data_IF_656683572180
#
_entry.id   IF_656683572180
#
_cell.length_a   1.000
_cell.length_b   1.000
_cell.length_c   1.000
_cell.angle_alpha   90.00
_cell.angle_beta   90.00
_cell.angle_gamma   90.00
#
_symmetry.space_group_name_H-M   'P 1'
#
loop_
_entity.id
_entity.type
_entity.pdbx_description
1 polymer ?
#
# COMPACT_ATOMS: atom_id res chain seq x y z
N UNK A 1 -5.91 29.38 -18.18
CA UNK A 1 -4.85 28.94 -17.89
C UNK A 1 -4.64 27.92 -18.23
N UNK A 2 -3.54 27.25 -19.03
CA UNK A 2 -3.29 25.88 -19.13
C UNK A 2 -2.10 25.33 -18.21
N UNK A 3 -2.28 24.98 -16.88
CA UNK A 3 -1.26 24.59 -15.76
C UNK A 3 -0.34 23.39 -16.52
N UNK A 4 1.20 24.11 -16.56
CA UNK A 4 1.84 22.90 -17.06
C UNK A 4 2.55 21.85 -16.27
N UNK A 5 1.75 20.71 -16.04
CA UNK A 5 2.14 19.55 -14.62
C UNK A 5 3.75 19.09 -15.37
N UNK A 6 4.55 19.73 -14.36
CA UNK A 6 6.28 19.39 -14.25
C UNK A 6 6.26 18.89 -13.68
N UNK A 7 6.64 17.37 -15.08
CA UNK A 7 7.00 15.84 -14.53
C UNK A 7 8.36 16.09 -13.54
N UNK A 8 8.30 15.57 -12.72
CA UNK A 8 9.53 15.35 -11.83
C UNK A 8 9.91 13.74 -12.32
N UNK A 9 10.68 13.76 -13.13
CA UNK A 9 11.53 12.88 -13.20
C UNK A 9 12.36 12.81 -12.23
N UNK A 10 12.79 11.47 -11.68
CA UNK A 10 13.27 10.53 -11.05
C UNK A 10 14.74 10.62 -11.66
N UNK A 11 15.61 11.22 -11.05
CA UNK A 11 16.81 11.28 -11.42
C UNK A 11 17.57 10.33 -11.15
N UNK A 12 17.75 9.31 -12.24
CA UNK A 12 19.12 8.15 -11.93
C UNK A 12 20.54 8.54 -11.38
N UNK A 13 20.57 8.88 -10.01
CA UNK A 13 21.81 8.68 -9.77
C UNK A 13 22.70 7.66 -10.10
N UNK A 14 23.13 7.15 -11.24
CA UNK A 14 24.56 6.17 -11.38
C UNK A 14 25.51 6.49 -10.66
N UNK A 15 25.98 5.65 -9.35
CA UNK A 15 27.13 5.51 -8.29
C UNK A 15 27.77 4.61 -9.08
N UNK A 16 29.06 4.51 -9.54
CA UNK A 16 30.45 3.92 -9.95
C UNK A 16 30.85 2.48 -9.14
N UNK A 17 30.96 1.89 -10.04
CA UNK A 17 31.61 0.44 -9.94
C UNK A 17 32.96 0.26 -9.21
N UNK A 18 32.67 -0.12 -8.07
CA UNK A 18 33.60 -1.81 -7.17
C UNK A 18 35.29 -0.93 -7.46
N UNK A 19 35.51 -1.26 -6.32
CA UNK A 19 36.88 -2.12 -5.64
C UNK A 19 36.70 -2.78 -4.74
N UNK A 20 37.26 -4.07 -4.35
CA UNK A 20 37.04 -5.13 -3.19
C UNK A 20 38.16 -5.42 -2.36
N UNK A 21 37.21 -5.72 -1.04
CA UNK A 21 38.47 -6.77 -0.50
C UNK A 21 37.59 -7.51 0.64
N UNK A 22 38.27 -8.32 0.85
CA UNK A 22 37.31 -9.76 1.46
C UNK A 22 38.01 -9.56 2.70
N UNK A 23 36.31 -10.84 3.22
CA UNK A 23 36.25 -10.70 4.78
C UNK A 23 34.57 -11.56 4.97
N UNK A 24 34.81 -12.95 5.16
CA UNK A 24 33.73 -14.04 5.33
C UNK A 24 33.73 -13.39 7.17
N UNK A 25 32.18 -13.11 6.92
CA UNK A 25 31.41 -13.17 8.06
C UNK A 25 29.94 -13.15 8.06
N UNK A 26 29.12 -13.90 8.42
CA UNK A 26 27.41 -14.12 7.75
C UNK A 26 26.88 -13.07 7.77
N UNK A 27 26.30 -12.45 6.74
CA UNK A 27 25.30 -11.62 6.67
C UNK A 27 23.90 -12.06 6.22
N UNK A 28 22.78 -11.68 6.19
CA UNK A 28 21.76 -11.21 6.48
C UNK A 28 21.39 -11.52 4.42
N UNK A 29 21.06 -12.36 4.20
CA UNK A 29 20.31 -12.45 2.41
C UNK A 29 19.23 -10.96 2.57
N UNK A 30 19.62 -9.66 2.92
CA UNK A 30 18.58 -9.16 2.90
C UNK A 30 19.12 -8.52 1.31
N UNK A 31 18.05 -8.99 0.55
CA UNK A 31 18.11 -8.62 -1.06
C UNK A 31 17.84 -7.28 -0.96
N UNK A 32 18.15 -6.36 -1.60
CA UNK A 32 17.08 -4.68 -1.76
C UNK A 32 16.02 -5.22 -2.05
N UNK A 33 14.89 -4.25 -1.39
CA UNK A 33 13.82 -4.53 -1.75
C UNK A 33 13.49 -3.79 -3.50
N UNK A 34 12.87 -5.01 -4.29
CA UNK A 34 13.25 -5.26 -5.94
C UNK A 34 12.41 -3.32 -6.27
N UNK A 35 12.90 -2.58 -6.77
CA UNK A 35 12.58 -1.35 -6.88
C UNK A 35 10.84 -1.03 -7.98
N UNK A 36 10.17 -0.90 -7.18
CA UNK A 36 8.44 -1.15 -7.76
C UNK A 36 8.18 -2.07 -7.89
N UNK A 37 8.33 -3.03 -6.79
CA UNK A 37 7.73 -4.05 -6.17
C UNK A 37 6.82 -3.73 -4.94
N UNK A 38 5.82 -4.77 -4.59
CA UNK A 38 5.20 -4.77 -3.39
C UNK A 38 6.00 -5.14 -2.52
N UNK A 39 5.91 -3.97 -1.05
CA UNK A 39 6.95 -4.23 -0.05
C UNK A 39 5.89 -3.88 0.93
N UNK A 40 6.53 -4.66 2.20
CA UNK A 40 5.54 -4.64 3.17
C UNK A 40 5.37 -3.57 4.17
N UNK A 41 3.87 -3.29 4.61
CA UNK A 41 3.82 -2.49 5.44
C UNK A 41 4.50 -2.96 6.74
N UNK A 42 5.35 -1.87 7.35
CA UNK A 42 6.39 -2.44 8.69
C UNK A 42 5.36 -2.12 9.97
N UNK A 43 4.37 -0.91 9.94
CA UNK A 43 3.89 -0.67 10.78
C UNK A 43 2.29 -0.58 10.38
N UNK A 44 1.46 -1.44 10.78
CA UNK A 44 -0.02 -1.07 10.36
C UNK A 44 -0.91 -0.71 11.20
N UNK A 45 -0.28 0.02 12.23
CA UNK A 45 -1.01 0.46 13.64
C UNK A 45 -0.88 2.46 12.82
N UNK A 46 0.12 2.71 11.72
CA UNK A 46 0.11 3.64 11.65
C UNK A 46 -1.19 4.69 11.14
N UNK A 47 -1.38 5.67 11.78
CA UNK A 47 -2.48 5.87 11.64
C UNK A 47 -3.28 6.65 10.25
N UNK A 48 -2.27 6.71 8.86
CA UNK A 48 -2.66 6.56 7.65
C UNK A 48 -3.22 5.49 7.20
N UNK A 49 -2.66 3.74 7.37
CA UNK A 49 -2.71 2.80 7.30
C UNK A 49 -3.94 2.38 8.23
N UNK A 50 -4.68 3.06 8.89
CA UNK A 50 -5.41 2.69 9.50
C UNK A 50 -6.93 3.96 9.29
N UNK A 51 -6.77 4.53 8.68
CA UNK A 51 -7.64 5.85 7.87
C UNK A 51 -7.74 5.05 6.39
N UNK A 52 -6.96 4.33 5.61
CA UNK A 52 -6.98 3.89 4.64
C UNK A 52 -7.99 2.56 4.96
N UNK A 53 -8.17 1.79 5.47
CA UNK A 53 -8.52 0.65 5.98
C UNK A 53 -10.27 0.95 6.41
N UNK A 54 -10.06 1.99 6.97
CA UNK A 54 -11.69 2.73 7.50
C UNK A 54 -11.99 3.21 5.75
N UNK A 55 -11.50 3.52 5.16
CA UNK A 55 -11.49 3.71 3.86
C UNK A 55 -11.88 2.43 2.95
N UNK A 56 -11.91 1.67 2.96
CA UNK A 56 -11.87 0.69 2.20
C UNK A 56 -13.57 -0.06 2.58
N UNK A 57 -13.04 -0.61 3.67
CA UNK A 57 -14.52 -1.00 4.52
C UNK A 57 -16.00 0.36 4.41
N UNK A 58 -15.80 1.53 4.67
CA UNK A 58 -16.79 2.26 3.95
C UNK A 58 -17.08 2.32 2.76
N UNK A 59 -16.18 2.52 1.93
CA UNK A 59 -16.46 2.48 0.41
C UNK A 59 -16.65 0.90 0.18
N UNK A 60 -16.56 -0.19 0.63
CA UNK A 60 -17.24 -1.43 -0.40
C UNK A 60 -18.68 -0.64 0.37
N UNK A 61 -19.01 -1.21 1.53
CA UNK A 61 -20.56 -0.83 1.99
C UNK A 61 -21.26 0.10 1.33
N UNK A 62 -20.58 1.44 0.92
CA UNK A 62 -21.68 2.11 0.00
C UNK A 62 -21.56 1.52 -1.71
N UNK A 63 -20.08 0.84 -2.17
CA UNK A 63 -20.61 0.34 -3.37
C UNK A 63 -21.63 -1.31 -3.15
N UNK A 64 -21.29 -2.31 -2.39
CA UNK A 64 -21.83 -2.89 -2.78
C UNK A 64 -23.16 -3.62 -1.92
N UNK A 65 -23.54 -2.53 -1.01
CA UNK A 65 -25.04 -2.00 -0.23
C UNK A 65 -24.31 -3.28 1.00
N UNK A 66 -23.57 -3.31 2.01
CA UNK A 66 -22.99 -4.34 3.07
C UNK A 66 -23.34 -3.57 4.01
N UNK A 67 -22.75 -3.99 5.19
CA UNK A 67 -22.92 -3.52 6.64
C UNK A 67 -21.90 -4.27 7.09
N UNK A 68 -20.52 -4.11 6.80
CA UNK A 68 -19.07 -4.50 7.08
C UNK A 68 -18.82 -3.76 8.48
N UNK A 69 -18.28 -3.93 9.70
CA UNK A 69 -17.46 -3.44 10.84
C UNK A 69 -16.15 -3.81 10.84
N UNK A 70 -15.42 -2.63 10.57
CA UNK A 70 -13.71 -2.60 10.43
C UNK A 70 -13.47 -2.92 11.93
N UNK A 71 -12.38 -4.01 11.63
CA UNK A 71 -11.82 -4.35 13.18
C UNK A 71 -10.36 -4.13 13.25
N UNK A 72 -9.65 -4.24 12.28
CA UNK A 72 -8.06 -4.19 12.41
C UNK A 72 -8.18 -4.52 11.58
N UNK A 73 -6.33 -3.73 10.73
CA UNK A 73 -5.27 -4.38 9.72
C UNK A 73 -4.49 -5.25 10.18
N UNK A 74 -4.50 -6.69 9.60
CA UNK A 74 -3.86 -7.25 9.62
C UNK A 74 -2.72 -7.94 9.17
N UNK A 75 -2.45 -7.43 8.10
CA UNK A 75 -1.50 -7.05 7.62
C UNK A 75 -1.29 -6.24 6.04
N UNK A 76 -0.42 -5.47 5.30
CA UNK A 76 -0.35 -4.60 4.51
C UNK A 76 1.03 -4.39 3.39
N UNK A 77 0.73 -4.41 2.22
CA UNK A 77 1.61 -3.99 0.97
C UNK A 77 1.71 -3.12 0.25
N UNK A 78 2.86 -2.04 0.29
CA UNK A 78 2.76 -0.61 -0.36
C UNK A 78 3.14 -1.19 -1.83
N UNK A 79 3.27 -0.27 -2.70
CA UNK A 79 3.74 -0.39 -4.35
C UNK A 79 3.31 1.45 -4.84
N UNK A 80 4.65 1.50 -4.75
CA UNK A 80 4.95 3.26 -5.70
C UNK A 80 4.75 2.93 -7.22
N UNK A 81 3.64 3.58 -7.98
CA UNK A 81 3.29 3.80 -9.49
C UNK A 81 3.38 5.33 -8.91
N UNK A 82 2.34 5.63 -10.26
CA UNK A 82 2.01 6.83 -10.59
C UNK A 82 0.68 7.36 -9.31
N UNK A 83 1.14 7.35 -8.05
CA UNK A 83 0.91 7.25 -7.16
C UNK A 83 0.89 6.15 -6.06
N UNK A 84 0.38 5.86 -4.91
CA UNK A 84 0.79 4.76 -4.33
C UNK A 84 -0.46 3.56 -3.82
N UNK A 85 -0.33 2.58 -4.09
CA UNK A 85 -1.07 1.32 -4.29
C UNK A 85 -0.93 0.80 -2.27
N UNK A 86 -2.13 0.68 -2.01
CA UNK A 86 -1.74 -0.42 -0.76
C UNK A 86 -2.67 -1.56 -0.95
N UNK A 87 -2.08 -2.55 -0.09
CA UNK A 87 -3.08 -3.91 -0.60
C UNK A 87 -2.76 -3.95 1.15
N UNK A 88 -4.21 -4.08 1.61
CA UNK A 88 -4.13 -4.56 2.76
C UNK A 88 -5.30 -5.63 3.22
N UNK A 89 -4.68 -6.60 3.82
CA UNK A 89 -5.87 -7.91 4.79
C UNK A 89 -6.51 -6.97 6.05
N UNK A 90 -7.55 -6.70 5.70
CA UNK A 90 -8.52 -6.37 6.71
C UNK A 90 -8.97 -7.63 7.28
N UNK A 91 -9.26 -7.01 8.88
CA UNK A 91 -10.28 -8.05 9.43
C UNK A 91 -11.70 -7.14 9.99
N UNK A 92 -12.94 -7.79 9.00
CA UNK A 92 -14.45 -7.25 9.49
C UNK A 92 -15.19 -7.74 9.93
N UNK A 93 -16.05 -7.48 10.75
CA UNK A 93 -17.20 -8.49 11.20
C UNK A 93 -18.41 -7.92 10.56
N UNK A 94 -19.44 -9.13 9.81
CA UNK A 94 -20.70 -9.03 8.82
C UNK A 94 -21.88 -8.57 10.11
N UNK A 95 -21.69 -8.44 10.90
CA UNK A 95 -22.61 -8.97 12.11
C UNK A 95 -23.12 -10.66 12.64
N UNK A 96 -22.48 -11.45 12.11
CA UNK A 96 -22.45 -13.00 12.47
C UNK A 96 -20.99 -13.26 12.90
N UNK A 97 -19.65 -13.47 11.94
CA UNK A 97 -18.58 -13.43 12.49
C UNK A 97 -17.54 -12.39 11.43
N UNK A 98 -16.48 -12.29 11.91
CA UNK A 98 -15.11 -11.43 11.72
C UNK A 98 -14.63 -12.69 10.60
N UNK A 99 -14.83 -11.99 9.93
CA UNK A 99 -13.76 -12.79 8.39
C UNK A 99 -12.43 -11.67 7.76
N UNK A 100 -11.30 -12.20 7.08
CA UNK A 100 -10.45 -11.24 6.72
C UNK A 100 -11.13 -11.06 5.09
N UNK A 101 -10.54 -10.00 4.81
CA UNK A 101 -10.55 -8.82 3.22
C UNK A 101 -9.35 -8.49 3.11
N UNK A 102 -8.87 -9.13 1.70
CA UNK A 102 -7.87 -8.03 0.80
C UNK A 102 -8.56 -6.91 -0.13
N UNK A 103 -8.20 -6.05 0.38
CA UNK A 103 -8.53 -4.47 -0.43
C UNK A 103 -7.15 -4.08 -1.06
N UNK A 104 -7.43 -3.14 -2.06
CA UNK A 104 -6.66 -2.77 -2.93
C UNK A 104 -6.79 -1.05 -2.89
N UNK A 105 -6.50 -0.42 -2.51
CA UNK A 105 -7.25 1.33 -2.54
C UNK A 105 -5.30 1.97 -3.39
N UNK A 106 -5.82 2.71 -4.41
CA UNK A 106 -4.71 3.55 -4.93
C UNK A 106 -5.00 4.90 -4.88
N UNK A 107 -3.68 5.79 -3.96
CA UNK A 107 -4.01 6.87 -3.63
C UNK A 107 -3.20 7.80 -4.46
N UNK A 108 -3.52 8.99 -4.93
CA UNK A 108 -3.13 10.15 -5.97
C UNK A 108 -3.18 11.48 -4.94
N UNK A 109 -2.59 11.80 -4.14
CA UNK A 109 -2.83 13.07 -3.72
C UNK A 109 -3.06 14.37 -4.01
N UNK A 110 -2.91 14.11 -5.51
CA UNK A 110 -3.00 14.88 -6.58
C UNK A 110 -3.96 15.03 -7.40
N UNK A 111 -5.23 14.35 -7.02
CA UNK A 111 -6.56 14.02 -7.60
C UNK A 111 -7.53 14.94 -6.53
N UNK A 112 -8.29 15.02 -6.95
CA UNK A 112 -9.64 15.78 -6.54
C UNK A 112 -10.08 14.32 -5.55
N UNK A 113 -10.36 13.01 -5.83
CA UNK A 113 -11.16 12.03 -5.08
C UNK A 113 -10.08 11.71 -4.29
N UNK A 114 -8.93 11.86 -4.72
CA UNK A 114 -6.91 11.22 -3.63
C UNK A 114 -7.17 9.96 -3.76
N UNK A 115 -8.37 8.87 -3.71
CA UNK A 115 -8.25 7.42 -3.06
C UNK A 115 -9.16 7.11 -4.04
N UNK A 116 -9.34 6.00 -4.37
CA UNK A 116 -9.89 4.70 -5.25
C UNK A 116 -9.95 3.24 -4.76
N UNK A 117 -11.41 2.67 -4.25
CA UNK A 117 -10.89 1.32 -3.64
C UNK A 117 -11.04 0.40 -5.65
N UNK A 118 -10.23 0.27 -5.62
CA UNK A 118 -9.56 -1.26 -6.87
C UNK A 118 -9.95 -2.46 -6.95
N UNK A 119 -10.11 -2.98 -5.47
CA UNK A 119 -10.63 -4.51 -5.45
C UNK A 119 -11.21 -4.46 -3.73
N UNK A 120 -11.50 -5.60 -3.65
CA UNK A 120 -11.98 -5.84 -2.34
C UNK A 120 -12.43 -7.47 -2.79
N UNK A 121 -11.83 -8.17 -1.84
CA UNK A 121 -12.74 -9.86 -1.99
C UNK A 121 -12.30 -10.24 -0.62
N UNK A 122 -13.16 -11.70 -0.05
CA UNK A 122 -12.98 -11.92 0.75
C UNK A 122 -11.73 -13.12 0.98
N UNK A 123 -10.99 -13.31 1.97
CA UNK A 123 -10.07 -14.45 1.85
C UNK A 123 -9.49 -15.50 2.80
#
# INVERSE_FOLDING_TARGET
>A
MKTQSLLLLPLLVSFPVSNGVSGSDAVSDQKPPALGGWQPIKDVEDPHVQELARFVITQHNKEANTNLKFQKVVRGETQVVAGTKYRLIVAANDGHATNNYEAVVWEKPWEISGRTLTSFKHV
#
